data_IF_941751861686
#
_entry.id   IF_941751861686
#
_cell.length_a   1.000
_cell.length_b   1.000
_cell.length_c   1.000
_cell.angle_alpha   90.00
_cell.angle_beta   90.00
_cell.angle_gamma   90.00
#
_symmetry.space_group_name_H-M   'P 1'
#
loop_
_entity.id
_entity.type
_entity.pdbx_description
1 polymer ?
#
# COMPACT_ATOMS: atom_id res chain seq x y z
N UNK A 1 40.55 44.68 -70.44
CA UNK A 1 40.43 45.97 -71.03
C UNK A 1 39.97 45.49 -72.54
N UNK A 2 38.96 45.74 -73.15
CA UNK A 2 38.71 45.10 -74.41
C UNK A 2 38.68 46.56 -75.53
N UNK A 3 38.73 46.09 -76.71
CA UNK A 3 39.02 46.78 -78.12
C UNK A 3 37.46 47.41 -78.50
N UNK A 4 37.27 48.75 -78.52
CA UNK A 4 36.19 49.33 -79.03
C UNK A 4 35.37 48.98 -80.17
N UNK A 5 36.53 48.49 -80.97
CA UNK A 5 36.28 48.30 -82.60
C UNK A 5 36.26 47.33 -83.40
N UNK A 6 37.05 46.49 -82.12
CA UNK A 6 37.22 44.80 -82.68
C UNK A 6 36.73 43.76 -81.54
N UNK A 7 36.13 44.49 -80.35
CA UNK A 7 35.99 43.44 -79.41
C UNK A 7 37.29 42.60 -79.16
N UNK A 8 38.73 42.77 -79.26
CA UNK A 8 39.60 41.77 -78.73
C UNK A 8 39.98 42.10 -77.50
N UNK A 9 40.27 41.44 -76.66
CA UNK A 9 40.72 41.42 -75.28
C UNK A 9 42.13 42.05 -75.49
N UNK A 10 42.62 43.36 -75.38
CA UNK A 10 43.32 44.15 -75.46
C UNK A 10 44.91 43.89 -73.77
N UNK A 11 44.01 43.91 -73.25
CA UNK A 11 45.27 43.59 -72.03
C UNK A 11 44.59 42.71 -70.71
N UNK A 12 44.48 41.86 -69.60
CA UNK A 12 43.85 41.57 -68.75
C UNK A 12 45.10 41.95 -67.48
N UNK A 13 44.81 42.48 -66.89
CA UNK A 13 45.39 42.84 -65.64
C UNK A 13 44.95 41.93 -64.25
N UNK A 14 45.65 41.05 -64.06
CA UNK A 14 45.67 40.19 -62.63
C UNK A 14 45.83 41.43 -61.96
N UNK A 15 44.88 41.91 -61.05
CA UNK A 15 44.64 42.38 -60.22
C UNK A 15 44.45 41.35 -58.98
N UNK A 16 45.78 41.20 -57.90
CA UNK A 16 45.96 40.51 -56.66
C UNK A 16 45.01 41.04 -55.97
N UNK A 17 44.11 40.64 -55.47
CA UNK A 17 43.43 41.35 -54.23
C UNK A 17 43.64 40.14 -53.15
N UNK A 18 44.31 41.07 -51.97
CA UNK A 18 44.49 40.43 -50.85
C UNK A 18 43.29 40.36 -49.83
N UNK A 19 43.52 38.74 -49.22
CA UNK A 19 42.05 38.84 -48.24
C UNK A 19 42.48 40.02 -47.49
N UNK A 20 40.95 40.36 -47.02
CA UNK A 20 40.94 41.26 -45.88
C UNK A 20 41.09 40.43 -44.63
N UNK A 21 40.49 39.09 -44.30
CA UNK A 21 40.47 38.30 -43.23
C UNK A 21 39.06 38.52 -43.24
N UNK A 22 38.90 37.68 -41.73
CA UNK A 22 37.54 37.61 -41.11
C UNK A 22 37.20 38.63 -40.36
N UNK A 23 36.33 39.21 -39.90
CA UNK A 23 35.71 40.22 -39.09
C UNK A 23 34.72 39.94 -38.37
N UNK A 24 35.32 39.16 -36.76
CA UNK A 24 34.56 38.52 -36.14
C UNK A 24 33.35 39.36 -35.52
N UNK A 25 32.17 38.40 -35.55
CA UNK A 25 30.94 39.31 -34.81
C UNK A 25 30.76 38.69 -33.39
N UNK A 26 29.83 38.36 -32.76
CA UNK A 26 29.46 38.64 -31.20
C UNK A 26 29.43 36.93 -31.36
N UNK A 27 29.99 36.32 -29.82
CA UNK A 27 29.39 35.08 -29.87
C UNK A 27 27.95 34.74 -29.81
N UNK A 28 27.90 33.43 -30.37
CA UNK A 28 26.39 33.31 -29.96
C UNK A 28 26.98 31.56 -29.57
N UNK A 29 25.98 31.46 -28.25
CA UNK A 29 25.59 29.84 -27.43
C UNK A 29 24.75 28.69 -28.68
N UNK A 30 26.09 27.67 -29.04
CA UNK A 30 25.31 26.58 -29.51
C UNK A 30 25.34 25.25 -29.02
N UNK A 31 24.59 24.50 -29.50
CA UNK A 31 24.63 22.72 -28.54
C UNK A 31 24.79 23.13 -27.54
N UNK A 32 23.80 23.89 -26.89
CA UNK A 32 23.57 24.31 -25.80
C UNK A 32 22.62 22.58 -24.84
N UNK A 33 23.31 22.28 -24.08
CA UNK A 33 22.82 21.19 -22.82
C UNK A 33 22.59 21.42 -21.75
N UNK A 34 21.31 21.27 -20.75
CA UNK A 34 21.30 22.35 -19.84
C UNK A 34 22.24 21.27 -18.94
N UNK A 35 22.88 21.66 -17.37
CA UNK A 35 22.73 20.65 -16.28
C UNK A 35 21.91 20.32 -15.50
N UNK A 36 22.20 19.38 -15.52
CA UNK A 36 21.40 18.36 -13.94
C UNK A 36 22.24 18.64 -12.50
N UNK A 37 21.50 18.01 -12.06
CA UNK A 37 21.72 18.37 -10.40
C UNK A 37 22.70 17.97 -10.42
N UNK A 38 23.84 16.90 -10.66
CA UNK A 38 24.79 15.91 -10.74
C UNK A 38 25.62 15.83 -12.16
N UNK A 39 24.62 16.13 -13.35
CA UNK A 39 25.87 16.30 -14.33
C UNK A 39 26.10 17.89 -14.67
N UNK A 40 27.45 17.96 -15.28
CA UNK A 40 27.65 19.03 -15.80
C UNK A 40 26.83 19.58 -17.80
N UNK A 41 26.58 20.76 -17.85
CA UNK A 41 25.65 21.30 -18.84
C UNK A 41 27.17 21.62 -19.96
N UNK A 42 26.67 22.01 -20.94
CA UNK A 42 27.94 22.27 -22.06
C UNK A 42 26.92 22.96 -23.09
N UNK A 43 27.62 24.10 -23.46
CA UNK A 43 27.78 24.66 -25.27
C UNK A 43 28.93 25.00 -25.60
N UNK A 44 28.74 25.33 -26.83
CA UNK A 44 29.62 25.78 -27.89
C UNK A 44 29.34 27.46 -28.13
N UNK A 45 30.46 28.03 -27.88
CA UNK A 45 30.72 29.45 -27.94
C UNK A 45 31.31 30.07 -29.72
N UNK A 46 30.49 30.13 -29.84
CA UNK A 46 30.84 30.25 -32.10
C UNK A 46 30.71 31.76 -32.11
N UNK A 47 31.85 32.04 -33.29
CA UNK A 47 31.93 33.12 -33.59
C UNK A 47 31.77 33.47 -35.13
N UNK A 48 31.19 34.02 -35.36
CA UNK A 48 30.52 33.93 -36.62
C UNK A 48 31.46 35.27 -37.36
N UNK A 49 32.21 35.59 -38.95
CA UNK A 49 32.24 36.34 -39.61
C UNK A 49 30.99 37.38 -39.79
N UNK A 50 30.81 38.49 -39.44
CA UNK A 50 30.03 39.51 -40.03
C UNK A 50 29.89 39.70 -41.03
N UNK A 51 30.67 39.81 -42.02
CA UNK A 51 30.73 40.02 -43.45
C UNK A 51 30.44 38.71 -44.10
N UNK A 52 30.66 37.61 -44.47
CA UNK A 52 30.99 36.42 -44.92
C UNK A 52 29.51 35.13 -44.22
N UNK A 53 29.69 35.60 -42.69
CA UNK A 53 28.82 34.51 -42.37
C UNK A 53 29.30 33.04 -41.66
N UNK A 54 30.82 33.09 -42.24
CA UNK A 54 31.65 31.63 -41.89
C UNK A 54 32.05 31.91 -40.24
N UNK A 55 32.00 30.61 -39.66
CA UNK A 55 32.76 30.59 -38.39
C UNK A 55 33.83 30.35 -38.46
N UNK A 56 34.72 31.27 -37.66
CA UNK A 56 35.60 32.14 -37.47
C UNK A 56 36.30 31.30 -36.06
N UNK A 57 35.74 30.99 -35.08
CA UNK A 57 35.93 29.67 -33.89
C UNK A 57 34.86 29.21 -33.40
N UNK A 58 34.93 28.13 -33.07
CA UNK A 58 33.91 27.14 -32.20
C UNK A 58 34.86 26.73 -30.89
N UNK A 59 34.63 26.90 -29.85
CA UNK A 59 34.90 26.99 -28.14
C UNK A 59 33.86 26.31 -27.25
N UNK A 60 34.19 24.79 -27.24
CA UNK A 60 33.25 24.23 -26.04
C UNK A 60 33.15 24.60 -24.39
N UNK A 61 32.06 25.34 -23.94
CA UNK A 61 32.00 25.62 -22.89
C UNK A 61 31.15 25.00 -21.86
N UNK A 62 32.05 24.14 -20.54
CA UNK A 62 30.97 23.63 -19.83
C UNK A 62 30.18 24.75 -18.58
N UNK A 63 29.04 24.31 -18.10
CA UNK A 63 28.33 24.69 -17.22
C UNK A 63 28.08 23.76 -15.78
N UNK A 64 28.74 23.96 -14.93
CA UNK A 64 28.34 23.07 -13.83
C UNK A 64 27.43 22.51 -13.19
N UNK A 65 27.29 21.62 -12.53
CA UNK A 65 25.95 20.95 -12.24
C UNK A 65 25.55 21.33 -11.40
N UNK A 66 23.83 21.77 -11.49
CA UNK A 66 23.31 22.55 -10.84
C UNK A 66 23.47 22.14 -9.24
N UNK A 67 23.53 20.85 -8.43
CA UNK A 67 23.84 20.57 -7.25
C UNK A 67 22.36 20.46 -6.98
N UNK A 68 22.21 19.59 -5.79
CA UNK A 68 20.82 19.13 -5.03
C UNK A 68 20.23 20.68 -4.45
N UNK A 69 18.76 20.87 -4.04
CA UNK A 69 18.60 21.82 -3.50
C UNK A 69 17.56 21.05 -2.41
N UNK A 70 17.93 20.68 -0.96
CA UNK A 70 17.97 19.40 -0.72
C UNK A 70 16.59 19.80 0.38
N UNK A 71 15.64 19.20 0.88
CA UNK A 71 14.32 19.81 1.94
C UNK A 71 14.20 18.50 2.63
N UNK A 72 14.49 18.54 3.97
CA UNK A 72 14.03 17.83 4.81
C UNK A 72 12.40 16.90 4.99
N UNK A 73 12.53 16.22 4.79
CA UNK A 73 10.89 15.47 5.30
C UNK A 73 11.08 14.78 6.82
N UNK A 74 9.98 15.19 7.52
CA UNK A 74 10.52 14.26 8.99
C UNK A 74 9.84 13.41 8.78
N UNK A 75 10.37 12.19 9.60
CA UNK A 75 9.53 10.64 10.20
C UNK A 75 8.00 10.27 10.28
N UNK A 76 7.81 9.19 9.76
CA UNK A 76 6.34 9.22 9.91
C UNK A 76 6.61 7.61 10.94
N UNK A 77 5.93 7.27 11.81
CA UNK A 77 6.16 5.91 12.44
C UNK A 77 4.94 5.09 11.59
N UNK A 78 5.18 3.92 11.28
CA UNK A 78 4.63 3.34 10.65
C UNK A 78 3.69 2.45 11.53
N UNK A 79 1.92 2.43 11.38
CA UNK A 79 1.41 2.11 12.04
C UNK A 79 1.14 0.63 11.73
N UNK A 80 -0.15 -0.18 12.63
CA UNK A 80 -0.44 -1.65 12.26
C UNK A 80 -0.79 -2.14 10.81
N UNK A 81 -1.21 -0.91 10.29
CA UNK A 81 -1.74 -1.12 8.45
C UNK A 81 -0.36 -0.50 7.38
N UNK A 82 -0.39 0.58 7.93
CA UNK A 82 0.33 1.49 7.09
C UNK A 82 1.97 1.96 7.22
N UNK A 83 2.79 1.45 6.20
CA UNK A 83 4.35 1.64 6.19
C UNK A 83 4.49 3.35 6.94
N UNK A 84 5.47 3.31 7.19
CA UNK A 84 6.22 4.38 7.78
C UNK A 84 7.53 4.90 6.81
N UNK A 85 8.19 5.94 7.52
CA UNK A 85 9.57 6.25 6.95
C UNK A 85 10.39 6.80 7.67
N UNK A 86 11.91 6.65 7.84
CA UNK A 86 12.26 7.99 9.11
C UNK A 86 12.69 9.10 8.18
N UNK A 87 13.26 10.45 8.96
CA UNK A 87 13.56 11.09 8.46
C UNK A 87 14.67 11.15 7.03
N UNK A 88 13.88 12.13 5.91
CA UNK A 88 14.70 11.87 4.81
C UNK A 88 14.70 12.92 4.13
N UNK A 89 15.92 13.43 3.39
CA UNK A 89 15.79 14.24 2.41
C UNK A 89 15.62 14.19 1.00
N UNK A 90 15.07 15.22 0.06
CA UNK A 90 14.77 14.96 -1.25
C UNK A 90 15.02 16.30 -1.71
N UNK A 91 15.75 16.47 -3.33
CA UNK A 91 15.91 17.47 -3.83
C UNK A 91 14.36 17.66 -4.52
N UNK A 92 14.18 19.29 -4.65
CA UNK A 92 13.22 20.29 -4.99
C UNK A 92 12.96 19.92 -6.51
N UNK A 93 14.12 19.95 -6.98
CA UNK A 93 14.11 20.49 -8.39
C UNK A 93 13.41 19.13 -9.37
N UNK A 94 12.91 20.09 -10.28
CA UNK A 94 11.63 18.94 -10.84
C UNK A 94 12.40 18.24 -11.94
N UNK A 95 12.40 16.99 -12.37
CA UNK A 95 12.85 16.17 -13.03
C UNK A 95 14.33 15.36 -11.99
N UNK A 96 14.46 15.66 -11.20
CA UNK A 96 15.69 15.01 -9.88
C UNK A 96 15.09 14.12 -8.88
N UNK A 97 14.94 13.16 -9.14
CA UNK A 97 14.98 11.64 -8.38
C UNK A 97 15.43 11.65 -6.82
N UNK A 98 16.14 12.74 -6.91
CA UNK A 98 17.25 12.23 -5.26
C UNK A 98 16.66 12.15 -4.22
N UNK A 99 16.27 11.47 -3.67
CA UNK A 99 16.14 11.16 -1.84
C UNK A 99 16.57 9.82 -1.77
N UNK A 100 16.88 10.53 -0.17
CA UNK A 100 17.32 9.39 0.78
C UNK A 100 16.29 8.30 1.76
N UNK A 101 14.79 8.74 1.28
CA UNK A 101 13.92 7.64 1.29
C UNK A 101 14.15 6.60 1.84
N UNK A 102 13.53 6.11 2.96
CA UNK A 102 13.90 4.38 3.50
C UNK A 102 12.52 4.15 3.95
N UNK A 103 11.66 3.47 3.43
CA UNK A 103 10.37 2.70 3.98
C UNK A 103 10.68 2.12 4.92
N UNK A 104 9.73 2.34 6.15
CA UNK A 104 9.43 1.40 7.21
C UNK A 104 8.31 0.62 7.05
N UNK A 105 7.79 -0.88 7.07
CA UNK A 105 7.46 -1.69 7.02
C UNK A 105 6.13 -1.41 7.79
N UNK A 106 4.94 -1.54 7.75
CA UNK A 106 3.68 -1.45 8.54
C UNK A 106 4.16 -2.76 9.97
N UNK A 107 3.86 -2.34 11.06
CA UNK A 107 4.37 -3.09 12.06
C UNK A 107 3.48 -5.05 12.29
N UNK A 108 2.28 -4.67 11.57
CA UNK A 108 1.08 -5.48 11.95
C UNK A 108 0.49 -5.79 13.25
N UNK A 109 -0.61 -6.31 13.32
CA UNK A 109 -1.16 -6.51 14.54
C UNK A 109 -0.66 -7.42 15.08
N UNK A 110 -0.46 -6.71 16.94
CA UNK A 110 0.16 -7.53 18.06
C UNK A 110 -1.17 -7.83 18.85
N UNK A 111 -1.76 -8.84 18.58
CA UNK A 111 -3.00 -9.48 19.33
C UNK A 111 -2.43 -10.07 20.85
N UNK A 112 -3.46 -9.68 21.76
CA UNK A 112 -3.26 -9.66 23.38
C UNK A 112 -4.31 -11.18 23.09
N UNK A 113 -5.09 -11.61 24.55
CA UNK A 113 -5.32 -12.38 25.29
C UNK A 113 -6.63 -12.89 23.92
N UNK A 114 -6.85 -14.37 23.82
CA UNK A 114 -7.84 -14.33 22.95
C UNK A 114 -9.04 -15.08 23.78
N UNK A 115 -10.46 -14.34 23.49
CA UNK A 115 -11.64 -14.58 24.19
C UNK A 115 -12.29 -15.83 23.32
N UNK A 116 -13.03 -16.62 23.92
CA UNK A 116 -13.27 -17.56 23.43
C UNK A 116 -15.27 -17.59 23.73
N UNK A 117 -15.65 -17.58 22.58
CA UNK A 117 -17.12 -17.52 22.89
C UNK A 117 -17.79 -18.69 22.04
N UNK A 118 -18.26 -19.61 23.22
CA UNK A 118 -19.21 -21.34 22.56
C UNK A 118 -19.96 -21.17 22.11
N UNK A 119 -20.66 -22.09 21.14
CA UNK A 119 -21.82 -21.92 20.27
C UNK A 119 -22.88 -22.17 20.82
N UNK A 120 -24.35 -21.34 20.84
CA UNK A 120 -25.29 -21.71 21.67
C UNK A 120 -26.25 -22.02 20.27
N UNK A 121 -27.84 -22.30 21.08
CA UNK A 121 -28.41 -22.39 20.29
C UNK A 121 -29.41 -21.16 19.69
N UNK A 122 -28.92 -21.36 17.83
CA UNK A 122 -28.98 -20.42 16.72
C UNK A 122 -27.74 -19.35 17.29
N UNK A 123 -26.75 -19.24 17.83
CA UNK A 123 -26.24 -18.14 17.46
C UNK A 123 -24.50 -19.04 17.39
N UNK A 124 -23.71 -18.66 16.89
CA UNK A 124 -22.52 -19.08 16.27
C UNK A 124 -21.28 -19.09 17.41
N UNK A 125 -20.80 -19.89 17.60
CA UNK A 125 -19.21 -19.74 18.74
C UNK A 125 -17.94 -19.25 17.60
N UNK A 126 -17.42 -18.24 18.09
CA UNK A 126 -16.17 -17.96 17.99
C UNK A 126 -15.32 -17.92 18.86
N UNK A 127 -13.69 -17.36 18.33
CA UNK A 127 -12.64 -16.75 19.19
C UNK A 127 -12.10 -15.82 18.69
N UNK A 128 -12.11 -14.49 19.20
CA UNK A 128 -11.76 -13.50 18.87
C UNK A 128 -10.68 -12.55 19.63
N UNK A 129 -9.51 -12.21 18.84
CA UNK A 129 -8.52 -11.69 19.73
C UNK A 129 -8.24 -9.89 19.36
N UNK A 130 -7.99 -8.86 20.01
CA UNK A 130 -7.90 -7.71 19.99
C UNK A 130 -6.53 -7.18 19.66
N UNK A 131 -6.13 -6.22 18.40
CA UNK A 131 -5.26 -5.77 18.39
C UNK A 131 -4.84 -5.06 19.73
N UNK A 132 -3.62 -5.65 20.54
CA UNK A 132 -3.36 -4.27 21.40
C UNK A 132 -3.01 -2.95 21.34
N UNK A 133 -2.54 -2.45 20.34
CA UNK A 133 -1.90 -1.32 19.71
C UNK A 133 -2.80 -0.36 18.87
N UNK A 134 -4.05 -0.82 18.23
CA UNK A 134 -4.78 -0.26 17.42
C UNK A 134 -6.55 -0.44 17.99
N UNK A 135 -6.35 -1.49 18.39
CA UNK A 135 -8.17 -2.50 18.61
C UNK A 135 -8.72 -2.89 17.56
N UNK A 136 -8.06 -3.29 16.45
CA UNK A 136 -8.70 -4.14 15.50
C UNK A 136 -8.90 -5.45 16.22
N UNK A 137 -10.22 -5.81 15.70
CA UNK A 137 -10.58 -7.45 16.09
C UNK A 137 -10.90 -8.02 14.94
N UNK A 138 -10.12 -9.60 15.52
CA UNK A 138 -9.93 -10.44 14.61
C UNK A 138 -10.79 -11.96 15.13
N UNK A 139 -11.54 -12.33 14.00
CA UNK A 139 -12.60 -13.17 14.59
C UNK A 139 -12.36 -14.98 13.80
N UNK A 140 -11.80 -15.73 14.25
CA UNK A 140 -11.73 -17.08 13.52
C UNK A 140 -12.30 -18.13 14.76
N UNK A 141 -11.83 -19.11 13.90
CA UNK A 141 -12.50 -20.32 14.66
C UNK A 141 -14.06 -20.61 15.03
N UNK A 142 -14.90 -20.41 13.37
CA UNK A 142 -16.00 -20.20 13.74
C UNK A 142 -16.97 -21.04 13.49
N UNK A 143 -17.57 -21.57 14.60
CA UNK A 143 -18.74 -22.93 14.90
C UNK A 143 -19.71 -22.86 14.73
N UNK A 144 -20.47 -23.51 14.33
CA UNK A 144 -21.73 -23.24 13.94
C UNK A 144 -23.02 -23.33 15.10
N UNK A 145 -23.77 -22.72 14.83
CA UNK A 145 -24.99 -22.55 16.34
C UNK A 145 -25.10 -24.17 16.09
N UNK A 146 -25.58 -24.51 17.69
CA UNK A 146 -25.91 -26.13 18.49
C UNK A 146 -27.60 -25.58 17.46
N UNK A 147 -27.65 -27.39 17.31
CA UNK A 147 -28.59 -27.34 16.37
C UNK A 147 -30.09 -27.68 17.11
N UNK A 148 -29.93 -27.43 18.39
CA UNK A 148 -31.10 -27.50 19.72
C UNK A 148 -30.55 -26.35 20.66
N UNK A 149 -31.68 -26.15 21.48
CA UNK A 149 -31.30 -25.99 22.71
C UNK A 149 -31.31 -26.66 23.65
N UNK A 150 -30.44 -26.45 24.90
CA UNK A 150 -29.82 -27.47 25.73
C UNK A 150 -31.13 -27.69 26.54
N UNK A 151 -31.76 -28.80 27.07
CA UNK A 151 -33.04 -28.78 27.70
C UNK A 151 -34.19 -29.64 26.92
N UNK A 152 -33.99 -28.49 25.93
CA UNK A 152 -35.51 -28.44 24.44
C UNK A 152 -35.45 -30.04 24.00
N UNK A 153 -35.96 -31.17 24.86
CA UNK A 153 -35.74 -32.71 24.35
C UNK A 153 -37.21 -33.09 23.45
N UNK A 154 -38.02 -31.87 23.46
CA UNK A 154 -39.12 -31.89 22.62
C UNK A 154 -39.05 -31.17 21.08
N UNK A 155 -37.90 -30.52 21.18
CA UNK A 155 -37.58 -29.23 20.04
C UNK A 155 -39.15 -28.23 19.35
N UNK A 156 -39.29 -28.04 20.68
CA UNK A 156 -40.39 -26.87 20.09
C UNK A 156 -39.50 -25.47 20.64
N UNK A 157 -38.62 -25.26 20.70
CA UNK A 157 -37.59 -23.98 21.03
C UNK A 157 -37.94 -23.18 22.05
N UNK A 158 -38.48 -24.26 22.86
CA UNK A 158 -38.62 -23.54 24.09
C UNK A 158 -38.48 -24.26 25.64
N UNK A 159 -37.74 -24.35 26.49
CA UNK A 159 -37.78 -24.84 28.05
C UNK A 159 -38.99 -24.74 28.78
N UNK A 160 -39.55 -25.88 28.72
CA UNK A 160 -40.92 -25.70 29.81
C UNK A 160 -40.95 -26.82 30.31
N UNK A 161 -42.18 -27.21 31.24
CA UNK A 161 -42.25 -28.34 32.05
C UNK A 161 -42.33 -29.97 31.38
N UNK A 162 -42.87 -29.36 29.75
CA UNK A 162 -43.23 -30.63 29.16
C UNK A 162 -41.78 -31.25 28.56
N UNK A 163 -40.67 -30.22 28.73
CA UNK A 163 -39.16 -30.89 28.47
C UNK A 163 -38.61 -31.80 29.82
N UNK A 164 -38.93 -31.21 31.10
CA UNK A 164 -38.63 -32.04 32.21
C UNK A 164 -39.47 -33.07 32.68
N UNK A 165 -40.29 -33.29 31.95
CA UNK A 165 -41.31 -34.87 32.02
C UNK A 165 -40.56 -35.73 31.17
N UNK A 166 -40.44 -35.37 29.59
CA UNK A 166 -40.02 -36.11 28.78
C UNK A 166 -38.63 -36.50 29.34
N UNK A 167 -37.61 -35.70 29.81
CA UNK A 167 -36.04 -35.59 30.28
C UNK A 167 -36.25 -36.84 31.27
N UNK A 168 -37.19 -36.32 32.17
CA UNK A 168 -37.33 -37.27 33.25
C UNK A 168 -37.82 -39.10 33.28
N UNK A 169 -38.61 -38.79 32.30
CA UNK A 169 -39.15 -40.20 31.67
C UNK A 169 -38.30 -40.84 31.00
N UNK A 170 -37.10 -40.13 30.42
CA UNK A 170 -35.70 -41.41 29.56
C UNK A 170 -34.90 -41.29 30.58
N UNK A 171 -35.10 -40.81 31.86
CA UNK A 171 -33.77 -41.37 32.47
C UNK A 171 -34.28 -42.50 33.66
N UNK A 172 -35.48 -42.15 33.92
CA UNK A 172 -35.80 -43.61 34.62
C UNK A 172 -36.46 -44.61 33.37
N UNK A 173 -35.91 -44.60 32.54
CA UNK A 173 -35.93 -45.89 31.01
C UNK A 173 -37.46 -45.97 30.75
N UNK A 174 -38.37 -45.39 30.94
CA UNK A 174 -39.34 -45.47 30.77
C UNK A 174 -39.86 -45.19 29.26
N UNK A 175 -39.62 -44.10 28.23
CA UNK A 175 -39.70 -43.58 27.19
C UNK A 175 -38.30 -43.10 26.81
N UNK A 176 -37.57 -43.55 25.56
CA UNK A 176 -36.24 -43.39 25.29
C UNK A 176 -36.42 -41.82 24.31
N UNK A 177 -35.28 -40.73 24.54
CA UNK A 177 -35.63 -39.63 23.57
C UNK A 177 -35.14 -39.20 22.19
N UNK A 178 -35.86 -39.20 21.30
CA UNK A 178 -35.69 -39.18 19.88
C UNK A 178 -33.98 -39.03 19.33
N UNK A 179 -33.39 -39.81 18.55
CA UNK A 179 -31.99 -40.01 18.61
C UNK A 179 -31.44 -37.88 18.50
N UNK A 180 -32.56 -37.33 17.46
CA UNK A 180 -32.27 -36.02 17.33
C UNK A 180 -32.26 -35.08 18.26
N UNK A 181 -32.66 -35.54 19.17
CA UNK A 181 -32.96 -34.52 20.56
C UNK A 181 -32.24 -35.67 22.07
N UNK A 182 -31.15 -36.36 21.78
CA UNK A 182 -30.65 -37.35 23.09
C UNK A 182 -29.20 -36.19 23.44
N UNK A 183 -28.28 -35.48 22.71
CA UNK A 183 -27.62 -34.27 23.01
C UNK A 183 -27.79 -33.17 24.02
N UNK A 184 -29.73 -32.41 23.70
CA UNK A 184 -30.37 -31.69 24.32
C UNK A 184 -30.45 -32.24 25.63
N UNK A 185 -30.66 -33.50 25.89
CA UNK A 185 -30.83 -34.21 26.88
C UNK A 185 -29.94 -33.67 28.06
N UNK A 186 -28.59 -34.18 27.83
CA UNK A 186 -27.24 -33.72 28.91
C UNK A 186 -27.35 -31.97 28.76
N UNK A 187 -28.08 -31.96 29.76
CA UNK A 187 -28.29 -30.15 29.81
C UNK A 187 -26.75 -29.70 30.78
N UNK A 188 -26.17 -30.18 31.68
CA UNK A 188 -24.91 -29.83 31.74
C UNK A 188 -23.66 -29.75 30.89
N UNK A 189 -23.52 -30.57 29.75
CA UNK A 189 -22.83 -31.06 28.79
C UNK A 189 -21.70 -31.88 29.30
N UNK A 190 -22.16 -32.41 30.29
CA UNK A 190 -21.00 -33.47 30.75
C UNK A 190 -20.55 -34.74 29.70
N UNK A 191 -21.38 -35.34 29.08
CA UNK A 191 -21.59 -36.19 28.17
C UNK A 191 -22.84 -37.47 28.37
N UNK A 192 -22.86 -37.41 29.88
CA UNK A 192 -24.01 -38.40 30.28
C UNK A 192 -25.35 -37.80 30.56
N UNK A 193 -26.07 -38.40 30.34
CA UNK A 193 -27.67 -38.36 30.72
C UNK A 193 -28.37 -38.88 31.64
N UNK A 194 -28.11 -38.02 33.13
CA UNK A 194 -28.27 -38.02 34.43
C UNK A 194 -29.91 -37.49 35.28
N UNK A 195 -29.63 -37.97 36.06
CA UNK A 195 -30.67 -37.17 37.21
C UNK A 195 -30.20 -35.57 37.36
N UNK A 196 -28.91 -35.28 37.26
CA UNK A 196 -28.48 -34.20 37.69
C UNK A 196 -28.59 -33.17 36.51
N UNK A 197 -29.35 -33.60 35.15
CA UNK A 197 -29.32 -32.83 33.95
C UNK A 197 -31.41 -32.58 34.17
N UNK A 198 -32.13 -33.12 34.55
CA UNK A 198 -33.32 -33.08 34.63
C UNK A 198 -33.80 -32.36 36.24
N UNK A 199 -32.36 -32.12 37.25
CA UNK A 199 -32.59 -31.56 38.18
C UNK A 199 -32.32 -29.73 37.20
N UNK A 200 -31.22 -29.45 36.93
CA UNK A 200 -30.63 -28.73 36.41
C UNK A 200 -31.38 -27.67 35.79
N UNK A 201 -32.41 -28.77 34.86
CA UNK A 201 -33.74 -28.31 34.23
C UNK A 201 -34.68 -27.72 34.53
N UNK A 202 -34.94 -28.52 35.21
CA UNK A 202 -36.17 -27.88 36.33
C UNK A 202 -35.92 -26.94 36.84
N UNK A 203 -34.55 -26.62 37.81
CA UNK A 203 -34.12 -25.58 38.03
C UNK A 203 -34.14 -24.15 37.00
N UNK A 204 -33.85 -24.39 36.39
CA UNK A 204 -33.65 -23.15 34.70
C UNK A 204 -35.20 -22.89 34.29
N UNK A 205 -36.23 -24.12 34.66
CA UNK A 205 -37.25 -23.22 34.19
C UNK A 205 -38.62 -22.64 35.30
N UNK A 206 -37.60 -23.12 36.15
CA UNK A 206 -38.43 -22.56 37.53
C UNK A 206 -38.39 -21.30 38.17
N UNK A 207 -36.76 -20.96 37.68
CA UNK A 207 -35.81 -20.01 38.47
C UNK A 207 -35.26 -19.08 37.44
N UNK A 208 -34.75 -19.67 36.18
CA UNK A 208 -34.30 -18.46 35.43
C UNK A 208 -32.93 -18.74 35.24
N UNK A 209 -32.23 -19.62 36.27
CA UNK A 209 -30.79 -19.96 36.63
C UNK A 209 -30.19 -21.47 35.80
#
# INVERSE_FOLDING_TARGET
MYCEVCDAEIDRVKVDIEATGHTPGEAVEENRVEPTCTEKGSYDSVVYCEVCGEEVSRDPSEIDALGHVLVQVAAKAPTCTESGWNDYESCQREGCGYSTYQELPASGHKFGETTVYEPEYNKEGYSVHTCTVCGYEERFNIVPPLPYLAGDVNGDGRLTGADYLILKRAILKIAPLPDKFAAAGDFNGDGEMTATDYLLLKRQILFGE
#
